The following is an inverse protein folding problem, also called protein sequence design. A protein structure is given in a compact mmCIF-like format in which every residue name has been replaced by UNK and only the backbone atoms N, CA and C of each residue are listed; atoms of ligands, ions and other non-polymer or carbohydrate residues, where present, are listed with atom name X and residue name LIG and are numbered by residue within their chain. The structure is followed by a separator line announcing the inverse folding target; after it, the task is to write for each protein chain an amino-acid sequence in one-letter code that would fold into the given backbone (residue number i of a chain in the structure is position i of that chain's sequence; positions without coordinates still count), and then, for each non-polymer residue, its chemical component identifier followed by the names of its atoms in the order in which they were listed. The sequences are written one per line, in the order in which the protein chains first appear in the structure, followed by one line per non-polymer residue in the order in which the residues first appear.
data_IF_251657565213
#
_entry.id   IF_251657565213
#
_cell.length_a   1.000
_cell.length_b   1.000
_cell.length_c   1.000
_cell.angle_alpha   90.00
_cell.angle_beta   90.00
_cell.angle_gamma   90.00
#
_symmetry.space_group_name_H-M   'P 1'
#
loop_
_entity.id
_entity.type
_entity.pdbx_description
1 polymer ?
#
# COMPACT_ATOMS: atom_id res chain seq x y z
N UNK A 1 26.86 -8.44 1.71
CA UNK A 1 26.49 -8.72 0.12
C UNK A 1 24.82 -9.33 0.27
N UNK A 2 24.36 -8.43 -0.67
CA UNK A 2 23.03 -8.58 -0.62
C UNK A 2 22.50 -10.18 -1.36
N UNK A 3 23.40 -10.34 -2.04
CA UNK A 3 23.52 -11.52 -2.49
C UNK A 3 23.24 -12.73 -1.80
N UNK A 4 23.79 -12.97 -0.80
CA UNK A 4 23.13 -14.19 0.16
C UNK A 4 22.28 -14.68 0.61
N UNK A 5 21.36 -13.18 0.48
CA UNK A 5 19.76 -13.49 1.58
C UNK A 5 18.80 -13.74 0.54
N UNK A 6 19.05 -14.64 -0.91
CA UNK A 6 17.99 -14.72 -1.68
C UNK A 6 17.17 -14.10 -2.14
N UNK A 7 17.39 -12.66 -1.74
CA UNK A 7 17.00 -11.28 -2.23
C UNK A 7 16.79 -11.61 -3.79
N UNK A 8 17.86 -11.83 -4.73
CA UNK A 8 18.20 -11.70 -6.30
C UNK A 8 18.20 -13.03 -6.86
N UNK A 9 17.32 -13.69 -6.00
CA UNK A 9 16.87 -15.04 -6.82
C UNK A 9 15.30 -15.44 -6.60
N UNK A 10 14.43 -14.66 -5.80
CA UNK A 10 13.05 -14.82 -5.40
C UNK A 10 12.67 -13.89 -6.50
N UNK A 11 11.64 -14.68 -7.63
CA UNK A 11 10.87 -13.83 -8.32
C UNK A 11 9.79 -13.15 -8.05
N UNK A 12 9.73 -12.91 -6.36
CA UNK A 12 9.12 -12.23 -5.85
C UNK A 12 9.18 -11.05 -5.28
N UNK A 13 10.88 -11.05 -5.66
CA UNK A 13 11.40 -9.54 -4.76
C UNK A 13 11.22 -8.41 -5.30
N UNK A 14 10.60 -7.85 -6.78
CA UNK A 14 10.51 -6.82 -6.98
C UNK A 14 8.96 -6.51 -6.15
N UNK A 15 8.25 -7.35 -6.16
CA UNK A 15 6.96 -7.07 -5.32
C UNK A 15 7.34 -6.64 -3.93
N UNK A 16 8.10 -7.18 -3.05
CA UNK A 16 8.45 -7.18 -1.90
C UNK A 16 9.30 -5.87 -2.04
N UNK A 17 9.59 -5.52 -2.23
CA UNK A 17 11.04 -4.01 -2.81
C UNK A 17 9.47 -3.17 -3.12
N UNK A 18 8.56 -3.43 -3.60
CA UNK A 18 7.69 -2.46 -4.21
C UNK A 18 6.49 -1.98 -2.94
N UNK A 19 5.89 -3.41 -2.29
CA UNK A 19 5.40 -2.99 -1.46
C UNK A 19 6.16 -2.77 0.07
N UNK A 20 7.30 -2.46 0.67
CA UNK A 20 8.04 -1.53 0.96
C UNK A 20 8.54 -0.40 0.56
N UNK A 21 8.94 -0.02 -0.19
CA UNK A 21 8.48 1.29 -0.80
C UNK A 21 7.71 2.31 -0.97
N UNK A 22 6.13 1.51 -1.38
CA UNK A 22 4.80 1.95 -0.66
C UNK A 22 4.63 1.79 1.09
N UNK A 23 5.19 0.91 1.71
CA UNK A 23 4.77 0.47 2.79
C UNK A 23 5.59 2.54 3.58
N UNK A 24 6.44 2.17 3.62
CA UNK A 24 7.29 3.29 4.32
C UNK A 24 7.22 4.67 3.04
N UNK A 25 6.46 5.17 2.63
CA UNK A 25 6.35 5.90 1.60
C UNK A 25 8.11 6.57 1.05
N UNK A 26 8.59 5.52 0.65
CA UNK A 26 10.13 5.76 0.23
C UNK A 26 10.23 6.56 -1.00
N UNK A 27 9.90 6.82 -1.87
CA UNK A 27 9.50 7.13 -2.82
C UNK A 27 8.79 8.92 -2.74
N UNK A 28 8.74 9.21 -1.27
CA UNK A 28 8.61 10.89 -0.71
C UNK A 28 10.49 11.37 -0.88
N UNK A 29 11.19 10.17 -0.66
CA UNK A 29 12.74 10.59 -0.70
C UNK A 29 13.53 10.82 -1.82
N UNK A 30 12.57 10.30 -3.04
CA UNK A 30 13.28 10.66 -4.27
C UNK A 30 13.08 11.84 -5.09
N UNK A 31 12.69 12.86 -4.08
CA UNK A 31 12.61 14.57 -4.81
C UNK A 31 13.81 15.09 -3.91
N UNK A 32 14.20 14.80 -2.87
CA UNK A 32 15.88 14.90 -2.19
C UNK A 32 17.23 14.28 -2.82
N UNK A 33 17.26 13.20 -3.44
CA UNK A 33 17.97 12.31 -4.32
C UNK A 33 18.10 12.94 -5.51
N UNK A 34 17.51 13.28 -6.47
CA UNK A 34 17.10 13.34 -7.88
C UNK A 34 17.47 14.65 -8.46
N UNK A 35 16.87 15.86 -7.57
CA UNK A 35 17.20 17.22 -7.77
C UNK A 35 16.55 16.99 -9.27
N UNK A 36 15.51 16.67 -10.30
CA UNK A 36 14.67 16.55 -11.25
C UNK A 36 13.23 16.28 -10.84
N UNK A 37 12.73 17.40 -10.93
CA UNK A 37 11.44 17.88 -10.73
C UNK A 37 11.00 16.87 -12.58
N UNK A 38 10.40 16.35 -12.98
CA UNK A 38 10.38 15.68 -14.71
C UNK A 38 9.20 14.29 -13.90
N UNK A 39 7.65 14.82 -13.89
CA UNK A 39 6.55 14.52 -14.48
C UNK A 39 6.82 12.68 -14.36
N UNK A 40 6.58 12.41 -12.93
CA UNK A 40 6.00 11.11 -12.78
C UNK A 40 4.70 11.46 -13.27
N UNK A 41 3.87 10.59 -14.15
CA UNK A 41 2.67 10.52 -14.39
C UNK A 41 2.10 10.68 -12.86
N UNK A 42 1.16 11.50 -12.73
CA UNK A 42 0.01 11.36 -11.68
C UNK A 42 -0.55 10.19 -11.42
N UNK A 43 -0.11 9.26 -10.69
CA UNK A 43 -0.39 7.80 -10.49
C UNK A 43 -1.45 8.49 -8.97
N UNK A 44 -2.39 8.75 -9.05
CA UNK A 44 -3.91 8.95 -8.21
C UNK A 44 -2.88 7.71 -7.16
N UNK A 45 -2.13 8.82 -5.94
CA UNK A 45 -1.90 8.20 -4.68
C UNK A 45 -3.20 7.65 -3.98
N UNK A 46 -3.38 6.17 -4.49
CA UNK A 46 -4.68 5.66 -3.41
C UNK A 46 -4.02 4.76 -1.88
N UNK A 47 -4.28 6.20 -1.48
CA UNK A 47 -4.16 5.97 0.05
C UNK A 47 -4.30 4.24 0.08
N UNK A 48 -3.54 3.30 0.49
CA UNK A 48 -3.81 1.82 1.12
C UNK A 48 -3.48 1.23 2.35
N UNK A 49 -3.60 0.37 2.67
CA UNK A 49 -3.41 -0.15 4.16
C UNK A 49 -3.02 -1.78 3.84
N UNK A 50 -2.27 -2.21 4.41
CA UNK A 50 -2.02 -4.02 4.69
C UNK A 50 -2.66 -4.30 5.89
N UNK A 51 -3.86 -5.10 5.69
CA UNK A 51 -4.72 -5.91 7.02
C UNK A 51 -3.40 -6.56 8.06
N UNK A 52 -3.81 -6.07 9.10
CA UNK A 52 -3.25 -6.54 9.73
C UNK A 52 -3.95 -7.77 11.21
N UNK A 53 -3.58 -8.64 11.95
CA UNK A 53 -4.09 -9.06 12.89
C UNK A 53 -4.80 -8.07 13.56
N UNK A 54 -6.18 -7.52 14.60
CA UNK A 54 -6.99 -6.97 14.82
C UNK A 54 -7.53 -6.07 14.04
N UNK A 55 -7.46 -5.53 12.35
CA UNK A 55 -7.95 -4.68 11.85
C UNK A 55 -9.26 -5.17 11.52
N UNK A 56 -10.17 -4.52 11.40
CA UNK A 56 -11.49 -4.40 11.05
C UNK A 56 -11.93 -3.57 9.97
N UNK A 57 -12.79 -3.60 9.01
CA UNK A 57 -13.67 -2.53 8.25
C UNK A 57 -14.08 -1.33 8.84
N UNK A 58 -14.74 -1.65 10.81
CA UNK A 58 -15.07 -0.18 11.30
C UNK A 58 -13.98 0.37 12.11
N UNK A 59 -12.77 -0.59 12.42
CA UNK A 59 -11.45 0.21 12.85
C UNK A 59 -10.54 0.93 11.89
N UNK A 60 -10.63 0.42 10.33
CA UNK A 60 -9.90 1.00 9.58
C UNK A 60 -10.72 2.13 8.82
N UNK A 61 -12.42 2.62 8.84
CA UNK A 61 -13.04 3.32 8.48
C UNK A 61 -13.08 4.59 9.60
N UNK A 62 -12.99 4.22 11.03
CA UNK A 62 -12.77 5.21 11.92
C UNK A 62 -11.50 5.85 11.72
N UNK A 63 -10.36 5.16 11.42
CA UNK A 63 -8.79 5.59 11.27
C UNK A 63 -8.75 6.49 10.38
N UNK A 64 -9.37 6.23 8.99
CA UNK A 64 -9.15 6.81 7.71
C UNK A 64 -10.29 7.88 7.68
N UNK A 65 -11.45 8.29 8.35
CA UNK A 65 -12.51 9.20 8.24
C UNK A 65 -13.34 8.55 6.88
N UNK A 66 -13.21 7.66 6.46
CA UNK A 66 -14.46 6.94 5.43
C UNK A 66 -15.45 6.24 6.39
N UNK A 67 -16.35 5.48 5.19
CA UNK A 67 -17.40 4.90 6.01
C UNK A 67 -17.09 2.89 5.52
N UNK A 68 -17.67 2.22 6.22
CA UNK A 68 -17.47 0.71 5.80
C UNK A 68 -18.19 0.88 4.01
N UNK A 69 -19.12 0.89 4.03
CA UNK A 69 -19.37 0.89 2.33
C UNK A 69 -18.83 1.32 1.94
N UNK A 70 -17.66 2.19 1.93
CA UNK A 70 -16.87 3.07 0.85
C UNK A 70 -15.90 2.36 1.03
N UNK A 71 -15.26 2.03 1.64
CA UNK A 71 -13.94 0.97 1.78
C UNK A 71 -14.75 -0.28 1.00
N UNK A 72 -15.33 -1.00 0.84
CA UNK A 72 -16.24 -2.03 0.35
C UNK A 72 -16.55 -1.39 -1.13
N UNK A 73 -16.59 -0.52 -1.33
CA UNK A 73 -16.86 -0.32 -2.87
C UNK A 73 -15.34 -0.25 -3.43
N UNK A 74 -14.56 0.66 -2.79
CA UNK A 74 -13.22 0.83 -3.07
C UNK A 74 -12.39 -0.34 -3.55
N UNK A 75 -12.63 -1.61 -2.60
CA UNK A 75 -12.13 -2.94 -2.87
C UNK A 75 -13.23 -4.29 -3.38
N UNK A 76 -14.36 -3.73 -3.95
CA UNK A 76 -15.36 -4.51 -4.56
C UNK A 76 -16.02 -5.64 -3.33
N UNK A 77 -15.43 -5.59 -1.91
CA UNK A 77 -15.93 -6.59 -1.20
C UNK A 77 -17.53 -6.69 -0.92
N UNK A 78 -17.77 -7.99 -1.04
CA UNK A 78 -19.19 -7.86 -0.56
C UNK A 78 -19.65 -8.28 1.17
N UNK A 79 -18.28 -8.97 1.54
CA UNK A 79 -18.47 -9.46 2.77
C UNK A 79 -17.78 -8.23 3.62
N UNK A 80 -17.66 -8.08 5.13
CA UNK A 80 -16.72 -7.96 5.95
C UNK A 80 -15.51 -8.72 6.71
N UNK A 81 -15.54 -10.10 5.49
CA UNK A 81 -14.07 -10.25 6.25
C UNK A 81 -12.90 -9.90 5.24
N UNK A 82 -11.93 -9.48 6.09
CA UNK A 82 -10.85 -9.38 5.93
C UNK A 82 -9.48 -10.32 5.64
N UNK A 83 -8.55 -10.45 4.87
CA UNK A 83 -7.38 -11.10 4.75
C UNK A 83 -5.91 -10.47 5.10
N UNK A 84 -5.54 -11.18 6.50
CA UNK A 84 -4.47 -10.40 6.80
C UNK A 84 -3.06 -10.41 5.64
N UNK A 85 -2.79 -9.69 5.70
CA UNK A 85 -1.67 -9.55 4.03
C UNK A 85 -2.09 -9.03 3.49
N UNK A 86 -3.44 -8.59 3.27
CA UNK A 86 -3.96 -8.34 1.93
C UNK A 86 -3.86 -6.78 2.19
N UNK A 87 -3.97 -5.87 0.96
CA UNK A 87 -4.19 -4.67 0.47
C UNK A 87 -5.04 -3.81 0.09
N UNK A 88 -5.47 -3.12 1.56
CA UNK A 88 -6.68 -2.48 1.34
C UNK A 88 -6.59 -0.62 0.73
N UNK A 89 -7.50 -0.69 -0.38
CA UNK A 89 -7.69 0.67 -0.86
C UNK A 89 -8.58 1.68 0.26
N UNK A 90 -7.92 2.50 0.95
CA UNK A 90 -8.93 3.13 2.22
C UNK A 90 -9.06 4.70 2.10
N UNK A 91 -8.38 5.33 0.44
CA UNK A 91 -8.89 6.29 0.25
C UNK A 91 -8.50 6.73 -1.53
N UNK A 92 -9.23 7.49 -2.23
CA UNK A 92 -9.49 7.42 -3.52
C UNK A 92 -9.29 9.09 -3.37
N UNK A 93 -8.34 9.74 -3.72
CA UNK A 93 -7.92 11.61 -4.06
C UNK A 93 -8.44 11.49 -4.99
#
# INVERSE_FOLDING_TARGET
QLRAAGYATDRRYPEKLISLIERYQLYKYDEVVTGQTASRVAVKAEDTHIIIKGDTLYSLSKRYQTTVEELKRLNNLTSNDLTIGEVLIVKSN
#
